data_IF_255464351649
#
_entry.id   IF_255464351649
#
_cell.length_a   1.000
_cell.length_b   1.000
_cell.length_c   1.000
_cell.angle_alpha   90.00
_cell.angle_beta   90.00
_cell.angle_gamma   90.00
#
_symmetry.space_group_name_H-M   'P 1'
#
loop_
_entity.id
_entity.type
_entity.pdbx_description
1 polymer ?
#
# COMPACT_ATOMS: atom_id res chain seq x y z
N UNK A 1 6.13 -8.02 -13.42
CA UNK A 1 7.06 -8.80 -13.21
C UNK A 1 8.15 -7.98 -12.36
N UNK A 2 9.23 -8.13 -11.08
CA UNK A 2 9.56 -7.23 -9.85
C UNK A 2 10.68 -6.00 -10.50
N UNK A 3 11.57 -6.22 -11.39
CA UNK A 3 12.20 -5.18 -12.43
C UNK A 3 11.28 -4.24 -12.81
N UNK A 4 9.89 -4.45 -13.66
CA UNK A 4 9.06 -3.52 -14.02
C UNK A 4 8.38 -2.75 -12.69
N UNK A 5 8.22 -3.17 -11.69
CA UNK A 5 7.29 -2.53 -10.62
C UNK A 5 8.39 -1.67 -9.83
N UNK A 6 10.41 -1.99 -9.89
CA UNK A 6 11.06 -0.91 -9.31
C UNK A 6 11.40 0.01 -10.96
N UNK A 7 11.35 -0.13 -11.85
CA UNK A 7 11.18 1.02 -13.12
C UNK A 7 9.70 1.99 -12.73
N UNK A 8 9.24 1.19 -12.52
CA UNK A 8 7.66 1.90 -12.48
C UNK A 8 7.67 2.98 -11.33
N UNK A 9 8.48 2.91 -10.03
CA UNK A 9 8.38 3.44 -8.59
C UNK A 9 7.09 2.61 -7.79
N UNK A 10 6.61 1.49 -8.06
CA UNK A 10 6.05 1.08 -7.80
C UNK A 10 6.15 0.00 -6.33
N UNK A 11 7.70 -0.45 -6.89
CA UNK A 11 8.70 -0.68 -5.16
C UNK A 11 9.40 0.41 -5.53
N UNK A 12 9.94 1.17 -4.05
CA UNK A 12 10.43 2.45 -3.74
C UNK A 12 12.05 1.70 -3.67
N UNK A 13 12.95 2.00 -4.43
CA UNK A 13 14.64 1.37 -3.88
C UNK A 13 15.32 2.16 -3.17
N UNK A 14 14.70 2.88 -3.42
CA UNK A 14 15.11 4.67 -2.48
C UNK A 14 16.80 4.90 -2.71
N UNK A 15 17.62 4.66 -1.96
CA UNK A 15 19.33 4.31 -2.43
C UNK A 15 20.03 2.99 -2.76
N UNK A 16 18.83 1.72 -2.80
CA UNK A 16 19.74 0.50 -3.14
C UNK A 16 19.15 0.41 -4.56
N UNK A 17 18.93 1.36 -5.36
CA UNK A 17 18.72 1.40 -7.25
C UNK A 17 20.01 0.97 -7.99
N UNK A 18 21.12 1.40 -7.30
CA UNK A 18 21.97 0.71 -7.85
C UNK A 18 22.65 -0.65 -7.59
N UNK A 19 21.97 -0.93 -6.41
CA UNK A 19 22.68 -2.97 -5.99
C UNK A 19 21.56 -3.35 -7.06
N UNK A 20 20.02 -2.88 -6.96
CA UNK A 20 19.12 -3.32 -7.40
C UNK A 20 19.53 -3.72 -9.54
N UNK A 21 19.97 -2.61 -9.69
CA UNK A 21 21.10 -2.57 -11.11
C UNK A 21 22.09 -3.63 -11.38
N UNK A 22 22.83 -3.95 -10.55
CA UNK A 22 23.55 -4.51 -10.30
C UNK A 22 23.44 -6.40 -10.50
N UNK A 23 22.16 -5.89 -9.80
CA UNK A 23 21.62 -7.50 -9.79
C UNK A 23 20.49 -8.45 -11.06
N UNK A 24 20.61 -6.93 -12.08
CA UNK A 24 19.20 -7.75 -12.63
C UNK A 24 20.09 -8.71 -13.90
N UNK A 25 21.61 -9.33 -13.84
CA UNK A 25 21.94 -10.11 -14.50
C UNK A 25 21.13 -11.54 -13.93
N UNK A 26 20.70 -12.66 -15.23
CA UNK A 26 19.84 -13.53 -15.21
C UNK A 26 20.41 -14.82 -14.46
N UNK A 27 21.14 -14.81 -13.75
CA UNK A 27 22.09 -15.49 -12.53
C UNK A 27 21.90 -14.99 -11.35
N UNK A 28 21.39 -13.87 -11.32
CA UNK A 28 21.28 -13.46 -9.79
C UNK A 28 20.25 -12.86 -9.56
N UNK A 29 19.41 -13.52 -9.87
CA UNK A 29 17.74 -13.16 -9.86
C UNK A 29 17.11 -13.55 -8.07
N UNK A 30 17.74 -14.60 -7.94
CA UNK A 30 17.24 -14.45 -6.19
C UNK A 30 18.12 -13.60 -5.47
N UNK A 31 18.81 -13.29 -5.47
CA UNK A 31 19.88 -12.01 -4.41
C UNK A 31 18.95 -10.78 -5.26
N UNK A 32 18.52 -10.48 -6.20
CA UNK A 32 17.17 -9.51 -7.08
C UNK A 32 16.05 -9.79 -6.17
N UNK A 33 15.56 -10.55 -6.15
CA UNK A 33 13.73 -11.17 -5.30
C UNK A 33 14.37 -10.87 -4.14
N UNK A 34 15.15 -11.35 -3.32
CA UNK A 34 15.87 -10.80 -2.10
C UNK A 34 15.70 -9.91 -1.39
N UNK A 35 16.47 -8.78 -2.34
CA UNK A 35 16.55 -7.15 -2.22
C UNK A 35 15.47 -6.54 -2.65
N UNK A 36 15.21 -6.93 -3.67
CA UNK A 36 13.38 -6.68 -3.80
C UNK A 36 12.16 -6.67 -2.52
N UNK A 37 12.45 -7.80 -2.02
CA UNK A 37 11.31 -8.47 -0.81
C UNK A 37 11.42 -7.26 0.26
N UNK A 38 12.59 -6.97 0.42
CA UNK A 38 12.84 -6.24 1.67
C UNK A 38 12.26 -4.33 1.75
N UNK A 39 11.82 -3.85 0.06
CA UNK A 39 11.47 -2.79 -0.50
C UNK A 39 10.42 -2.33 0.17
N UNK A 40 10.10 -0.89 0.26
CA UNK A 40 8.45 -0.60 0.72
C UNK A 40 7.58 -0.75 -0.85
N UNK A 41 6.52 -0.88 -0.87
CA UNK A 41 5.56 -1.53 -2.06
C UNK A 41 5.61 -2.50 -2.74
N UNK A 42 7.03 -3.50 -2.59
CA UNK A 42 6.85 -4.67 -2.86
C UNK A 42 5.81 -5.77 -2.40
N UNK A 43 5.07 -6.31 -3.72
CA UNK A 43 3.42 -6.88 -3.46
C UNK A 43 2.67 -5.99 -2.90
N UNK A 44 2.76 -4.70 -3.06
CA UNK A 44 1.59 -3.84 -3.00
C UNK A 44 0.32 -3.21 -3.90
N UNK A 45 -0.32 -3.41 -4.16
CA UNK A 45 -1.53 -2.61 -5.13
C UNK A 45 -1.88 -1.63 -4.71
N UNK A 46 -2.04 -0.56 -5.17
CA UNK A 46 -2.05 1.13 -4.90
C UNK A 46 -3.07 1.61 -6.27
N UNK A 47 -4.03 1.97 -5.12
CA UNK A 47 -5.50 2.59 -5.66
C UNK A 47 -4.98 4.04 -6.33
N UNK A 48 -5.80 4.63 -7.30
CA UNK A 48 -6.13 6.33 -7.79
C UNK A 48 -6.34 6.66 -5.93
N UNK A 49 -6.24 7.63 -6.09
CA UNK A 49 -6.65 8.81 -4.64
C UNK A 49 -8.57 8.43 -4.67
N UNK A 50 -8.69 8.86 -3.90
CA UNK A 50 -10.47 8.90 -3.68
C UNK A 50 -10.62 9.65 -2.15
N UNK A 51 -11.83 10.11 -2.24
CA UNK A 51 -12.11 10.77 -0.69
C UNK A 51 -12.46 9.71 0.19
N UNK A 52 -12.41 9.86 1.45
CA UNK A 52 -12.78 8.92 2.48
C UNK A 52 -13.27 9.77 3.78
N UNK A 53 -13.67 8.50 4.63
CA UNK A 53 -14.98 9.77 5.97
C UNK A 53 -13.92 9.54 7.02
N UNK A 54 -12.74 8.64 7.07
CA UNK A 54 -12.03 8.31 8.16
C UNK A 54 -11.15 9.90 8.61
N UNK A 55 -11.28 10.92 7.53
CA UNK A 55 -10.83 12.21 8.24
C UNK A 55 -11.90 12.98 7.69
N UNK A 56 -11.46 14.43 8.63
CA UNK A 56 -12.76 15.38 8.44
C UNK A 56 -12.69 15.88 7.00
N UNK A 57 -11.56 16.27 6.16
CA UNK A 57 -12.00 16.97 5.16
C UNK A 57 -10.48 15.96 3.82
N UNK A 58 -10.35 14.06 4.03
CA UNK A 58 -9.39 13.64 3.88
C UNK A 58 -9.60 13.56 2.40
N UNK A 59 -8.72 12.80 1.74
CA UNK A 59 -8.14 12.19 0.37
C UNK A 59 -7.29 11.50 0.74
N UNK A 60 -7.39 9.60 0.62
CA UNK A 60 -6.85 9.01 0.44
C UNK A 60 -6.03 8.27 -0.47
N UNK A 61 -4.89 7.49 -0.64
CA UNK A 61 -4.57 7.07 -1.62
C UNK A 61 -4.18 5.44 -0.94
N UNK A 62 -5.43 4.47 -1.26
CA UNK A 62 -5.20 2.68 -0.20
C UNK A 62 -4.38 2.14 -0.87
N UNK A 63 -3.84 1.25 -0.52
CA UNK A 63 -2.96 0.31 -0.93
C UNK A 63 -2.95 -0.85 -0.29
N UNK A 64 -3.22 -1.94 -1.04
CA UNK A 64 -3.30 -3.18 -0.47
C UNK A 64 -1.94 -3.83 -0.57
N UNK A 65 -1.19 -4.90 0.89
CA UNK A 65 -0.15 -5.03 0.62
C UNK A 65 -0.26 -6.71 1.27
N UNK A 66 0.66 -7.46 1.34
CA UNK A 66 0.38 -8.47 2.09
C UNK A 66 0.10 -8.62 3.58
N UNK A 67 0.58 -7.98 4.12
CA UNK A 67 0.57 -7.73 5.55
C UNK A 67 -0.06 -7.14 6.34
N UNK A 68 -0.75 -5.81 5.29
CA UNK A 68 -1.87 -4.59 5.99
C UNK A 68 -2.39 -4.14 4.79
N UNK A 69 -3.68 -3.34 4.70
CA UNK A 69 -4.53 -2.44 4.43
C UNK A 69 -3.95 -1.50 4.81
N UNK A 70 -3.65 -0.16 3.55
CA UNK A 70 -3.27 1.15 4.23
C UNK A 70 -3.92 2.45 3.77
N UNK A 71 -4.00 3.11 4.30
CA UNK A 71 -4.62 4.63 3.85
C UNK A 71 -3.50 5.79 3.97
N UNK A 72 -3.02 5.92 2.86
CA UNK A 72 -1.68 7.40 2.58
C UNK A 72 -2.65 8.22 2.73
N UNK A 73 -2.41 9.02 3.59
CA UNK A 73 -3.26 10.49 3.69
C UNK A 73 -2.85 11.17 2.20
N UNK A 74 -3.50 12.10 1.71
CA UNK A 74 -3.25 12.90 0.38
C UNK A 74 -4.28 14.43 0.28
N UNK A 75 -4.04 15.23 -0.46
CA UNK A 75 -4.87 16.22 -0.94
C UNK A 75 -5.58 15.96 -1.85
N UNK A 76 -6.68 16.68 -2.40
CA UNK A 76 -7.59 16.35 -3.35
C UNK A 76 -6.86 16.55 -4.69
N UNK A 77 -5.90 16.62 -5.00
CA UNK A 77 -5.02 17.00 -6.27
C UNK A 77 -4.17 15.18 -6.27
N UNK A 78 -3.77 14.33 -5.14
CA UNK A 78 -2.80 13.09 -5.03
C UNK A 78 -2.05 13.62 -4.33
N UNK A 79 -1.29 14.67 -4.03
CA UNK A 79 0.01 14.80 -3.64
C UNK A 79 -0.41 14.25 -2.15
N UNK A 80 0.87 13.30 -1.86
CA UNK A 80 1.13 12.67 -0.26
C UNK A 80 1.08 13.55 0.83
N UNK A 81 0.58 13.39 1.84
CA UNK A 81 0.98 14.13 3.38
C UNK A 81 1.85 12.87 3.99
N UNK A 82 2.72 13.13 5.00
CA UNK A 82 2.94 12.26 5.91
C UNK A 82 2.32 11.23 7.05
N UNK A 83 0.89 11.09 7.09
CA UNK A 83 -0.26 10.26 7.76
C UNK A 83 -0.41 9.20 6.53
N UNK A 84 0.00 8.20 6.90
CA UNK A 84 -0.18 6.84 6.87
C UNK A 84 -0.91 5.71 8.16
N UNK A 85 -2.00 5.20 7.74
CA UNK A 85 -2.90 4.65 8.69
C UNK A 85 -2.73 3.37 8.06
N UNK A 86 -2.24 2.50 9.00
CA UNK A 86 -2.20 0.94 8.50
C UNK A 86 -3.05 0.04 9.54
N UNK A 87 -3.93 -0.46 8.55
CA UNK A 87 -4.64 -2.17 9.42
C UNK A 87 -4.10 -3.28 9.03
N UNK A 88 -3.55 -3.96 9.78
CA UNK A 88 -2.88 -5.21 9.62
C UNK A 88 -3.85 -6.15 9.49
N UNK A 89 -4.45 -7.51 8.61
CA UNK A 89 -4.98 -8.04 8.08
C UNK A 89 -5.98 -8.36 9.35
N UNK A 90 -5.62 -9.45 10.17
CA UNK A 90 -5.99 -9.73 11.72
C UNK A 90 -6.93 -8.98 12.10
N UNK A 91 -6.89 -6.97 12.02
CA UNK A 91 -7.37 -6.13 12.84
C UNK A 91 -8.98 -5.71 11.48
N UNK A 92 -9.28 -6.28 10.92
CA UNK A 92 -10.21 -6.02 9.76
C UNK A 92 -11.34 -7.33 10.22
N UNK A 93 -12.24 -7.14 10.27
CA UNK A 93 -13.42 -8.01 10.76
C UNK A 93 -14.11 -8.41 10.03
N UNK A 94 -14.96 -7.31 8.80
CA UNK A 94 -15.49 -7.60 7.99
C UNK A 94 -15.47 -6.15 6.68
N UNK A 95 -16.11 -6.30 5.35
CA UNK A 95 -15.87 -5.59 5.39
C UNK A 95 -17.30 -5.68 3.86
N UNK A 96 -17.44 -4.36 3.06
CA UNK A 96 -18.88 -4.13 2.31
C UNK A 96 -17.92 -3.48 1.09
N UNK A 97 -19.45 -4.03 -0.04
CA UNK A 97 -18.76 -2.97 -1.44
C UNK A 97 -20.34 -2.26 -1.58
N UNK A 98 -20.54 -1.31 -1.47
CA UNK A 98 -21.80 -0.73 -2.07
C UNK A 98 -22.35 -1.39 -3.69
N UNK A 99 -23.65 -1.17 -3.61
CA UNK A 99 -24.04 -1.77 -4.96
C UNK A 99 -23.91 -1.52 -6.11
N UNK A 100 -22.99 -0.27 -6.38
CA UNK A 100 -22.61 0.47 -7.33
C UNK A 100 -21.11 -0.06 -7.73
N UNK A 101 -20.34 -0.26 -6.36
CA UNK A 101 -19.00 -0.74 -6.41
C UNK A 101 -18.24 0.62 -6.34
N UNK A 102 -18.81 2.02 -5.87
CA UNK A 102 -18.27 3.17 -5.94
C UNK A 102 -17.58 3.35 -4.88
N UNK A 103 -17.88 2.89 -3.64
CA UNK A 103 -17.24 2.66 -2.18
C UNK A 103 -16.80 1.33 -1.85
N UNK A 104 -15.80 0.97 -0.73
CA UNK A 104 -15.17 -0.06 -0.39
C UNK A 104 -15.16 0.52 1.40
N UNK A 105 -16.19 -0.09 1.95
CA UNK A 105 -15.98 -0.05 3.83
C UNK A 105 -15.92 -1.21 4.24
N UNK A 106 -15.04 -0.96 5.89
CA UNK A 106 -14.54 -2.34 6.26
C UNK A 106 -14.25 -1.69 7.82
N UNK A 107 -14.81 -2.94 8.60
CA UNK A 107 -15.00 -2.62 10.02
C UNK A 107 -13.73 -3.17 10.69
N UNK A 108 -13.26 -2.70 11.56
CA UNK A 108 -11.87 -2.94 12.08
C UNK A 108 -11.62 -2.68 13.61
N UNK A 109 -10.88 -3.44 14.30
CA UNK A 109 -10.61 -3.38 15.88
C UNK A 109 -9.47 -3.06 16.30
N UNK A 110 -8.78 -2.12 17.14
CA UNK A 110 -7.88 -1.81 16.97
C UNK A 110 -7.29 -2.37 18.68
N UNK A 111 -6.74 -3.47 19.19
CA UNK A 111 -6.81 -3.93 20.24
C UNK A 111 -8.03 -4.55 21.25
N UNK A 112 -8.14 -4.45 22.19
CA UNK A 112 -9.20 -4.79 22.94
C UNK A 112 -10.60 -3.44 22.78
N UNK A 113 -10.24 -2.72 22.03
CA UNK A 113 -11.39 -1.35 21.66
C UNK A 113 -12.59 -2.00 20.95
N UNK A 114 -13.65 -1.39 21.15
CA UNK A 114 -14.71 -1.66 20.41
C UNK A 114 -14.63 -1.63 18.40
N UNK A 115 -15.04 -2.34 17.67
CA UNK A 115 -14.98 -2.31 16.55
C UNK A 115 -15.41 -0.71 15.85
N UNK A 116 -14.53 -0.28 14.75
CA UNK A 116 -14.60 0.79 13.91
C UNK A 116 -15.51 0.47 12.68
N UNK A 117 -16.38 1.01 11.92
CA UNK A 117 -16.34 1.36 10.48
C UNK A 117 -15.31 2.23 9.93
#
# INVERSE_FOLDING_TARGET
>A
MAVDAVDRNHVLPNERLYQLKALQDSSRKQEYLNLVRELPGYGEVVFPHCGCDSRKEGHVIAAVGFKAFKLNACKSDGTLESQVVEFPWSTIKQWEVDEESMAFSFQYQKGDKNTRW
#
